data_IF_746914177530
#
_entry.id   IF_746914177530
#
_cell.length_a   1.000
_cell.length_b   1.000
_cell.length_c   1.000
_cell.angle_alpha   90.00
_cell.angle_beta   90.00
_cell.angle_gamma   90.00
#
_symmetry.space_group_name_H-M   'P 1'
#
loop_
_entity.id
_entity.type
_entity.pdbx_description
1 polymer ?
#
# COMPACT_ATOMS: atom_id res chain seq x y z
N UNK A 1 2.35 4.13 20.28
CA UNK A 1 2.49 3.20 21.63
C UNK A 1 1.53 3.59 22.49
N UNK A 2 1.42 5.34 23.05
CA UNK A 2 0.59 5.61 23.21
C UNK A 2 -0.97 5.10 22.90
N UNK A 3 -1.66 5.08 21.91
CA UNK A 3 -2.94 4.60 21.38
C UNK A 3 -3.02 3.46 21.57
N UNK A 4 -1.84 2.44 21.58
CA UNK A 4 -1.87 0.77 22.21
C UNK A 4 -2.17 0.64 23.48
N UNK A 5 -1.51 1.47 24.55
CA UNK A 5 -1.86 1.58 26.00
C UNK A 5 -3.07 2.10 26.23
N UNK A 6 -3.79 2.87 25.57
CA UNK A 6 -5.18 3.62 25.89
C UNK A 6 -6.21 2.38 25.07
N UNK A 7 -5.90 1.90 24.47
CA UNK A 7 -6.86 0.27 23.73
C UNK A 7 -6.99 -0.42 24.64
N UNK A 8 -5.99 -0.42 25.22
CA UNK A 8 -5.65 -2.01 26.07
C UNK A 8 -6.54 -1.69 27.58
N UNK A 9 -6.06 -0.11 27.98
CA UNK A 9 -6.63 -0.01 29.13
C UNK A 9 -8.35 0.07 29.03
N UNK A 10 -8.71 0.62 27.92
CA UNK A 10 -10.35 0.43 27.55
C UNK A 10 -11.02 -0.32 26.61
N UNK A 11 -10.39 -2.26 26.57
CA UNK A 11 -10.39 -3.05 26.30
C UNK A 11 -10.81 -3.19 24.48
N UNK A 12 -9.88 -2.34 24.00
CA UNK A 12 -10.18 -2.17 22.26
C UNK A 12 -9.15 -2.79 21.48
N UNK A 13 -9.38 -3.51 20.36
CA UNK A 13 -8.72 -3.99 19.42
C UNK A 13 -7.70 -2.62 18.84
N UNK A 14 -6.54 -2.43 18.61
CA UNK A 14 -6.05 -1.63 17.55
C UNK A 14 -5.44 -2.79 16.46
N UNK A 15 -6.04 -2.47 15.28
CA UNK A 15 -5.73 -2.99 13.69
C UNK A 15 -5.30 -2.05 12.96
N UNK A 16 -4.04 -2.36 12.78
CA UNK A 16 -2.66 -1.69 12.32
C UNK A 16 -2.28 -1.95 10.82
N UNK A 17 -3.26 -1.17 10.06
CA UNK A 17 -2.63 -1.32 8.51
C UNK A 17 -1.47 -1.38 7.80
N UNK A 18 -1.23 -2.35 7.68
CA UNK A 18 0.37 -2.29 6.54
C UNK A 18 0.32 -3.21 5.36
N UNK A 19 -0.71 -2.37 4.59
CA UNK A 19 -1.02 -2.71 3.48
C UNK A 19 -0.08 -2.32 2.15
N UNK A 20 0.98 -1.22 2.81
CA UNK A 20 2.21 -0.36 2.02
C UNK A 20 3.46 -1.12 3.08
N UNK A 21 3.17 -2.11 3.65
CA UNK A 21 4.38 -2.71 4.12
C UNK A 21 6.19 -2.40 3.55
N UNK A 22 5.39 -3.14 2.38
CA UNK A 22 7.04 -3.29 1.39
C UNK A 22 7.55 -1.91 0.76
N UNK A 23 6.96 -0.80 1.57
CA UNK A 23 7.11 0.63 0.74
C UNK A 23 7.38 1.49 1.82
N UNK A 24 7.33 0.74 3.39
CA UNK A 24 7.93 1.52 4.56
C UNK A 24 8.21 0.54 5.41
N UNK A 25 9.68 1.01 5.78
CA UNK A 25 10.58 0.22 6.55
C UNK A 25 9.89 -0.31 8.10
N UNK A 26 9.17 0.22 8.35
CA UNK A 26 8.55 0.17 10.35
C UNK A 26 7.24 -0.42 10.02
N UNK A 27 7.09 -1.55 11.06
CA UNK A 27 6.14 -2.26 11.80
C UNK A 27 5.90 -2.64 12.55
N UNK A 28 4.57 -2.89 12.78
CA UNK A 28 3.80 -3.21 13.98
C UNK A 28 4.25 -5.20 14.59
N UNK A 29 4.93 -5.75 13.63
CA UNK A 29 4.35 -7.30 13.70
C UNK A 29 5.09 -7.46 14.87
N UNK A 30 5.94 -7.25 15.94
CA UNK A 30 6.47 -7.34 16.70
C UNK A 30 5.66 -7.97 18.12
N UNK A 31 5.11 -6.29 17.98
CA UNK A 31 3.78 -5.93 19.10
C UNK A 31 2.74 -6.95 18.63
N UNK A 32 2.40 -7.02 17.46
CA UNK A 32 1.10 -8.04 17.44
C UNK A 32 1.30 -9.34 17.27
N UNK A 33 2.40 -9.78 17.73
CA UNK A 33 2.75 -10.84 18.20
C UNK A 33 2.94 -11.29 19.95
N UNK A 34 3.22 -10.36 20.14
CA UNK A 34 3.49 -10.36 21.84
C UNK A 34 2.53 -10.07 22.83
N UNK A 35 1.02 -9.31 22.11
CA UNK A 35 -0.04 -8.33 22.61
C UNK A 35 -0.88 -9.06 22.45
N UNK A 36 -2.19 -8.95 23.12
CA UNK A 36 -3.99 -9.98 22.58
C UNK A 36 -4.28 -8.52 22.35
N UNK A 37 -4.08 -7.46 22.06
CA UNK A 37 -5.40 -6.37 21.32
C UNK A 37 -4.59 -5.87 20.33
N UNK A 38 -3.65 -6.30 19.35
CA UNK A 38 -3.21 -5.63 18.64
C UNK A 38 -3.07 -6.47 17.11
N UNK A 39 -3.35 -6.51 15.86
CA UNK A 39 -3.48 -7.06 14.66
C UNK A 39 -2.62 -6.50 13.95
N UNK A 40 -2.35 -6.88 12.84
CA UNK A 40 -1.34 -6.40 11.40
C UNK A 40 -2.42 -7.06 10.34
N UNK A 41 -2.53 -6.16 9.24
CA UNK A 41 -3.07 -6.46 8.58
C UNK A 41 -2.33 -6.28 7.28
N UNK A 42 -1.85 -7.18 6.53
CA UNK A 42 -0.80 -6.77 4.93
C UNK A 42 -2.03 -7.82 3.71
N UNK A 43 -1.50 -7.26 2.56
CA UNK A 43 -2.00 -7.71 1.18
C UNK A 43 -1.23 -8.00 0.24
N UNK A 44 -1.23 -9.13 -0.73
CA UNK A 44 -0.80 -9.52 -1.77
C UNK A 44 -1.25 -8.29 -3.13
N UNK A 45 -1.78 -7.61 -2.84
CA UNK A 45 -2.80 -6.29 -3.63
C UNK A 45 -1.43 -5.62 -4.51
N UNK A 46 -0.87 -4.81 -3.46
CA UNK A 46 -0.12 -3.90 -3.90
C UNK A 46 1.58 -4.06 -4.82
N UNK A 47 2.35 -4.11 -3.83
CA UNK A 47 3.94 -4.94 -4.34
C UNK A 47 3.58 -5.56 -5.38
N UNK A 48 2.73 -7.26 -4.97
CA UNK A 48 3.07 -8.24 -5.49
C UNK A 48 2.35 -8.46 -6.47
N UNK A 49 1.14 -7.25 -7.09
CA UNK A 49 0.50 -6.84 -8.12
C UNK A 49 -0.81 -7.68 -8.19
N UNK A 50 -0.98 -8.99 -7.05
CA UNK A 50 -1.94 -9.91 -7.27
C UNK A 50 -3.56 -9.48 -6.77
N UNK A 51 -3.55 -7.89 -6.90
CA UNK A 51 -4.99 -7.18 -6.83
C UNK A 51 -6.00 -8.30 -7.02
N UNK A 52 -6.28 -8.87 -8.30
CA UNK A 52 -7.35 -9.54 -8.84
C UNK A 52 -7.70 -11.01 -8.01
N UNK A 53 -6.61 -11.49 -7.16
CA UNK A 53 -6.77 -12.77 -6.45
C UNK A 53 -7.42 -12.60 -4.89
N UNK A 54 -7.77 -11.24 -4.51
CA UNK A 54 -8.57 -10.62 -3.30
C UNK A 54 -7.51 -11.56 -1.99
N UNK A 55 -6.54 -11.57 -2.04
CA UNK A 55 -6.18 -11.93 -0.85
C UNK A 55 -5.22 -10.97 0.17
N UNK A 56 -5.35 -11.35 1.08
CA UNK A 56 -4.89 -10.53 2.58
C UNK A 56 -4.66 -11.38 3.75
N UNK A 57 -4.04 -11.14 4.72
CA UNK A 57 -3.51 -11.47 5.89
C UNK A 57 -3.33 -11.26 6.94
N UNK A 58 -3.99 -11.58 8.54
CA UNK A 58 -3.95 -10.66 9.54
C UNK A 58 -3.13 -11.65 10.32
N UNK A 59 -2.77 -11.02 10.82
CA UNK A 59 -1.68 -11.37 11.91
C UNK A 59 -1.34 -10.91 13.24
N UNK A 60 -1.22 -11.67 14.19
CA UNK A 60 -1.25 -11.41 15.77
C UNK A 60 -0.96 -12.43 16.66
N UNK A 61 -1.69 -12.31 17.78
CA UNK A 61 -1.09 -13.05 18.96
C UNK A 61 -2.37 -14.45 18.51
N UNK A 62 -1.54 -15.91 18.66
CA UNK A 62 -2.67 -17.16 18.34
C UNK A 62 -3.60 -17.11 19.23
N UNK A 63 -4.11 -16.50 20.20
CA UNK A 63 -5.49 -17.00 21.08
C UNK A 63 -6.63 -15.34 20.04
N UNK A 64 -5.94 -14.54 20.07
CA UNK A 64 -6.70 -13.25 19.00
C UNK A 64 -7.29 -14.11 17.65
N UNK A 65 -5.94 -14.75 16.75
CA UNK A 65 -6.01 -15.19 16.04
C UNK A 65 -7.46 -16.39 15.86
N UNK A 66 -7.37 -17.56 17.18
CA UNK A 66 -8.15 -17.96 17.11
C UNK A 66 -9.81 -17.56 16.91
N UNK A 67 -9.76 -16.52 17.39
CA UNK A 67 -11.25 -15.82 17.32
C UNK A 67 -11.16 -15.33 16.10
N UNK A 68 -10.41 -14.57 14.98
CA UNK A 68 -10.87 -14.23 14.12
C UNK A 68 -11.20 -15.58 13.40
N UNK A 69 -10.45 -16.44 13.45
CA UNK A 69 -10.83 -17.88 12.84
C UNK A 69 -12.20 -18.29 12.55
N UNK A 70 -12.71 -18.46 14.07
CA UNK A 70 -14.06 -19.14 13.93
C UNK A 70 -14.99 -18.05 13.50
N UNK A 71 -14.32 -16.59 13.27
CA UNK A 71 -15.53 -15.77 12.48
C UNK A 71 -15.28 -15.78 11.18
N UNK A 72 -14.49 -16.47 10.54
CA UNK A 72 -14.44 -16.32 9.27
C UNK A 72 -15.44 -17.49 8.22
N UNK A 73 -15.67 -17.06 7.02
CA UNK A 73 -16.18 -17.67 6.14
C UNK A 73 -15.76 -19.27 6.01
N UNK A 74 -15.93 -20.14 5.73
CA UNK A 74 -15.53 -21.64 5.40
C UNK A 74 -14.75 -21.68 3.94
N UNK A 75 -14.74 -20.74 3.07
CA UNK A 75 -13.97 -21.04 1.73
C UNK A 75 -13.85 -19.41 1.72
N UNK A 76 -12.82 -18.37 2.28
CA UNK A 76 -12.68 -17.61 2.19
C UNK A 76 -11.75 -16.75 1.51
N UNK A 77 -11.01 -17.80 0.88
CA UNK A 77 -9.61 -17.26 0.04
C UNK A 77 -9.32 -18.97 -1.14
N UNK A 78 -9.49 -18.55 -2.24
CA UNK A 78 -9.28 -19.16 -3.57
C UNK A 78 -8.21 -19.79 -3.23
N UNK A 79 -7.87 -21.52 -3.81
CA UNK A 79 -6.51 -22.59 -3.49
C UNK A 79 -5.78 -21.25 -4.31
N UNK A 80 -5.74 -21.11 -5.54
CA UNK A 80 -5.00 -20.07 -6.81
C UNK A 80 -3.93 -19.37 -5.83
N UNK A 81 -5.15 -18.50 -5.13
CA UNK A 81 -4.54 -17.32 -4.47
C UNK A 81 -3.65 -17.93 -3.20
N UNK A 82 -3.65 -18.82 -2.68
CA UNK A 82 -2.96 -19.66 -1.61
C UNK A 82 -1.75 -20.10 -2.46
N UNK A 83 -1.82 -20.70 -3.40
CA UNK A 83 -0.87 -21.37 -4.19
C UNK A 83 0.31 -20.11 -4.51
N UNK A 84 -0.41 -18.91 -4.81
CA UNK A 84 0.76 -18.00 -5.69
C UNK A 84 1.69 -17.40 -4.27
N UNK A 85 0.48 -17.09 -3.39
CA UNK A 85 0.87 -16.03 -2.01
C UNK A 85 1.90 -17.46 -1.93
N UNK A 86 1.76 -18.53 -1.45
CA UNK A 86 3.08 -19.64 -0.50
C UNK A 86 4.10 -19.56 -1.78
N UNK A 87 4.38 -19.43 -3.18
CA UNK A 87 5.08 -19.50 -3.85
C UNK A 87 5.85 -17.84 -3.73
N UNK A 88 5.56 -16.99 -3.62
CA UNK A 88 6.10 -15.54 -3.22
C UNK A 88 6.65 -15.67 -1.99
N UNK A 89 5.71 -16.01 -1.31
CA UNK A 89 6.84 -16.15 0.15
C UNK A 89 7.70 -16.81 0.14
N UNK A 90 7.81 -17.59 -0.50
CA UNK A 90 9.37 -18.42 -0.17
C UNK A 90 10.16 -18.39 -1.42
N UNK A 91 10.18 -17.15 -2.18
CA UNK A 91 10.98 -16.39 -3.24
C UNK A 91 11.19 -14.57 -2.58
N UNK A 92 11.99 -14.49 -1.82
CA UNK A 92 12.63 -13.48 -1.00
C UNK A 92 12.86 -12.91 -2.57
N UNK A 93 13.77 -13.30 -3.55
CA UNK A 93 14.59 -12.96 -4.25
C UNK A 93 13.98 -11.83 -5.37
N UNK A 94 12.25 -12.42 -5.83
CA UNK A 94 11.68 -12.24 -6.08
C UNK A 94 11.00 -10.71 -5.38
N UNK A 95 10.41 -10.94 -4.12
CA UNK A 95 10.21 -9.82 -3.50
C UNK A 95 10.90 -8.80 -3.24
N UNK A 96 12.28 -8.53 -3.10
CA UNK A 96 13.35 -8.01 -3.01
C UNK A 96 13.53 -7.16 -4.57
N UNK A 97 13.47 -7.77 -5.97
CA UNK A 97 13.46 -7.74 -6.85
C UNK A 97 12.18 -6.87 -7.23
N UNK A 98 10.96 -6.84 -6.77
CA UNK A 98 10.03 -5.96 -6.90
C UNK A 98 10.21 -4.80 -6.66
N UNK A 99 10.85 -4.74 -5.04
CA UNK A 99 10.88 -3.94 -3.83
C UNK A 99 11.86 -2.23 -4.74
N UNK A 100 12.86 -3.25 -5.25
CA UNK A 100 14.20 -2.69 -5.77
C UNK A 100 13.25 -1.69 -7.28
N UNK A 101 12.57 -2.28 -8.33
CA UNK A 101 11.94 -1.86 -9.39
C UNK A 101 11.08 -0.97 -9.13
N UNK A 102 9.96 -1.15 -8.02
CA UNK A 102 9.21 -0.18 -7.03
C UNK A 102 10.15 1.73 -7.20
N UNK A 103 10.93 1.09 -6.11
CA UNK A 103 11.72 2.18 -5.71
C UNK A 103 12.32 3.21 -6.62
N UNK A 104 13.35 2.67 -7.36
CA UNK A 104 14.20 2.85 -8.87
C UNK A 104 13.11 3.76 -9.63
N UNK A 105 11.77 3.42 -10.16
CA UNK A 105 10.64 3.99 -11.13
C UNK A 105 10.32 5.37 -10.55
N UNK A 106 10.03 5.47 -8.46
CA UNK A 106 9.92 6.49 -8.02
C UNK A 106 10.49 7.25 -7.96
N UNK A 107 11.45 6.87 -7.82
CA UNK A 107 12.87 8.16 -7.49
C UNK A 107 13.21 8.79 -8.63
N UNK A 108 13.64 8.23 -9.58
CA UNK A 108 13.40 8.68 -10.79
C UNK A 108 12.33 9.92 -11.33
N UNK A 109 10.96 9.39 -11.41
CA UNK A 109 9.59 10.36 -12.04
C UNK A 109 9.58 11.66 -10.09
N UNK A 110 10.26 11.28 -9.21
CA UNK A 110 10.24 12.44 -8.32
C UNK A 110 11.34 13.42 -8.65
N UNK A 111 12.41 12.41 -9.01
CA UNK A 111 14.02 13.65 -9.64
C UNK A 111 13.72 14.27 -10.83
N UNK A 112 12.35 13.97 -11.91
CA UNK A 112 12.04 14.45 -12.64
C UNK A 112 11.02 15.71 -12.52
N UNK A 113 10.10 15.15 -12.30
CA UNK A 113 9.04 15.93 -11.36
C UNK A 113 9.38 17.39 -10.51
N UNK A 114 10.97 17.30 -9.82
CA UNK A 114 11.92 18.35 -9.36
C UNK A 114 12.42 19.08 -9.63
N UNK A 115 13.00 18.56 -10.76
CA UNK A 115 13.77 19.26 -11.81
C UNK A 115 13.24 19.96 -12.94
N UNK A 116 11.53 19.99 -13.29
CA UNK A 116 10.82 20.47 -13.69
C UNK A 116 10.20 21.50 -12.51
N UNK A 117 10.36 22.15 -10.97
CA UNK A 117 9.99 22.64 -10.18
C UNK A 117 8.19 22.62 -9.54
N UNK A 118 7.90 21.52 -10.05
CA UNK A 118 6.58 20.38 -9.67
C UNK A 118 6.92 20.06 -7.88
N UNK A 119 5.71 20.87 -6.99
CA UNK A 119 5.61 20.38 -5.94
C UNK A 119 4.94 18.67 -5.25
N UNK A 120 5.82 17.66 -4.88
CA UNK A 120 5.34 16.19 -4.75
C UNK A 120 5.67 15.93 -3.28
N UNK A 121 4.94 15.22 -3.21
CA UNK A 121 4.93 14.00 -1.30
C UNK A 121 5.10 12.84 -2.20
N UNK A 122 6.07 12.25 -1.87
CA UNK A 122 5.95 10.66 -1.43
C UNK A 122 5.61 10.45 -0.41
N UNK A 123 4.20 9.29 -0.49
CA UNK A 123 3.46 9.51 1.17
C UNK A 123 3.88 7.60 1.33
N UNK A 124 5.14 7.43 1.02
CA UNK A 124 5.74 5.92 1.44
C UNK A 124 4.89 4.24 0.74
N UNK A 125 3.60 4.85 -0.04
CA UNK A 125 3.19 3.60 -0.67
C UNK A 125 3.48 3.99 -2.14
N UNK A 126 2.74 2.70 -2.80
CA UNK A 126 3.00 3.01 -4.52
C UNK A 126 3.00 4.32 -5.05
N UNK A 127 2.45 5.53 -4.52
CA UNK A 127 1.54 6.39 -5.30
C UNK A 127 2.67 8.06 -4.80
N UNK A 128 2.47 8.90 -5.07
CA UNK A 128 2.87 9.94 -5.11
C UNK A 128 2.10 10.93 -5.80
N UNK A 129 1.94 12.09 -4.46
CA UNK A 129 1.15 13.61 -4.36
C UNK A 129 1.61 14.58 -5.31
N UNK A 130 1.15 15.10 -6.20
CA UNK A 130 1.62 16.08 -7.13
C UNK A 130 0.86 17.51 -7.19
N UNK A 131 1.27 18.53 -7.04
CA UNK A 131 0.42 19.54 -7.11
C UNK A 131 0.82 20.15 -8.49
N UNK A 132 -0.41 20.17 -9.16
CA UNK A 132 -0.56 20.55 -10.71
C UNK A 132 -0.28 22.17 -10.62
N UNK A 133 0.48 22.87 -11.80
CA UNK A 133 0.30 24.01 -12.06
C UNK A 133 -1.38 24.97 -12.20
N UNK A 134 -2.18 23.50 -13.02
CA UNK A 134 -3.69 24.04 -13.15
C UNK A 134 -4.57 23.35 -12.25
N UNK A 135 -5.77 23.50 -12.56
CA UNK A 135 -6.87 22.82 -11.62
C UNK A 135 -6.71 20.94 -11.88
N UNK A 136 -6.79 20.42 -10.58
CA UNK A 136 -6.20 19.21 -10.70
C UNK A 136 -7.16 17.98 -11.80
N UNK A 137 -8.34 18.16 -11.92
CA UNK A 137 -9.35 18.04 -12.51
C UNK A 137 -8.95 17.88 -14.19
N UNK A 138 -8.98 19.23 -14.46
CA UNK A 138 -8.49 19.73 -15.69
C UNK A 138 -7.00 19.18 -16.15
N UNK A 139 -6.39 19.24 -15.27
CA UNK A 139 -4.86 18.12 -15.58
C UNK A 139 -5.26 16.68 -15.64
N UNK A 140 -6.24 16.07 -14.84
CA UNK A 140 -6.55 14.56 -15.02
C UNK A 140 -7.19 14.15 -15.96
N UNK A 141 -7.98 15.29 -16.98
CA UNK A 141 -8.84 14.98 -18.33
C UNK A 141 -8.02 15.28 -19.39
N UNK A 142 -6.82 16.06 -18.96
CA UNK A 142 -6.05 16.30 -20.38
C UNK A 142 -4.98 15.03 -20.40
N UNK A 143 -4.24 14.49 -19.05
CA UNK A 143 -3.60 13.19 -19.01
C UNK A 143 -4.47 12.10 -19.64
N UNK A 144 -6.06 11.99 -19.39
CA UNK A 144 -6.63 10.84 -19.72
C UNK A 144 -6.39 10.83 -21.32
N UNK A 145 -6.72 11.93 -21.87
CA UNK A 145 -6.49 11.54 -23.89
C UNK A 145 -5.74 11.55 -24.10
N UNK A 146 -4.26 11.63 -23.31
CA UNK A 146 -3.24 10.95 -23.65
C UNK A 146 -2.65 9.27 -22.84
N UNK A 147 -3.63 9.15 -22.66
CA UNK A 147 -4.10 7.03 -22.39
C UNK A 147 -3.11 7.85 -21.09
N UNK A 148 -2.56 8.95 -19.86
CA UNK A 148 -2.26 8.70 -18.75
C UNK A 148 -3.35 8.73 -17.55
N UNK A 149 -3.61 8.01 -16.91
CA UNK A 149 -4.66 7.56 -15.84
C UNK A 149 -4.14 8.46 -14.66
N UNK A 150 -4.51 9.29 -13.77
CA UNK A 150 -4.63 9.61 -12.87
C UNK A 150 -5.30 9.85 -11.74
N UNK A 151 -5.49 9.85 -10.64
CA UNK A 151 -6.10 10.21 -9.74
C UNK A 151 -6.73 11.51 -8.90
N UNK A 152 -7.51 12.70 -9.56
CA UNK A 152 -8.20 13.67 -8.46
C UNK A 152 -8.86 13.79 -7.44
N UNK A 153 -9.14 14.56 -7.00
CA UNK A 153 -9.84 14.41 -5.10
C UNK A 153 -10.81 15.51 -5.15
N UNK A 154 -12.06 14.74 -5.04
CA UNK A 154 -13.38 16.13 -5.04
C UNK A 154 -13.48 16.98 -3.48
N UNK A 155 -12.71 16.03 -2.68
CA UNK A 155 -12.57 16.67 -1.39
C UNK A 155 -11.61 17.86 -1.05
N UNK A 156 -12.13 18.72 0.14
CA UNK A 156 -11.56 20.31 0.22
C UNK A 156 -10.24 20.23 0.47
N UNK A 157 -9.53 18.64 0.96
CA UNK A 157 -7.95 18.79 1.59
C UNK A 157 -6.95 18.34 0.42
N UNK A 158 -7.41 17.99 -0.48
CA UNK A 158 -7.01 17.16 -1.72
C UNK A 158 -7.42 17.54 -3.01
N UNK A 159 -7.81 18.53 -3.00
CA UNK A 159 -8.91 18.92 -4.51
C UNK A 159 -7.78 19.80 -5.32
N UNK A 160 -6.57 19.96 -4.78
CA UNK A 160 -5.11 20.65 -5.33
C UNK A 160 -4.68 19.58 -5.93
N UNK A 161 -4.52 18.54 -5.68
CA UNK A 161 -3.79 17.58 -5.91
C UNK A 161 -3.93 16.21 -6.75
N UNK A 162 -3.17 15.53 -7.55
CA UNK A 162 -3.43 14.36 -8.42
C UNK A 162 -2.51 13.51 -7.79
N UNK A 163 -3.36 12.35 -7.30
CA UNK A 163 -2.17 11.39 -7.27
C UNK A 163 -1.58 10.21 -8.14
N UNK A 164 -0.12 9.80 -8.37
CA UNK A 164 0.37 8.91 -9.39
C UNK A 164 0.77 7.73 -8.79
N UNK A 165 0.03 6.95 -9.21
CA UNK A 165 0.95 5.49 -8.93
C UNK A 165 2.25 5.47 -9.32
N UNK A 166 3.12 4.82 -8.43
CA UNK A 166 4.37 4.47 -8.79
C UNK A 166 4.50 3.02 -9.83
N UNK A 167 5.49 2.45 -10.60
CA UNK A 167 6.02 1.28 -11.73
C UNK A 167 7.40 0.94 -11.62
N UNK A 168 7.31 0.40 -12.40
CA UNK A 168 8.80 0.41 -12.66
C UNK A 168 9.75 1.98 -13.61
N UNK A 169 10.85 2.14 -13.85
CA UNK A 169 11.12 3.15 -14.49
C UNK A 169 11.05 3.60 -15.75
N UNK A 170 10.92 2.59 -16.55
CA UNK A 170 10.37 2.17 -18.34
C UNK A 170 8.69 2.73 -18.16
N UNK A 171 7.86 2.60 -16.98
CA UNK A 171 6.40 2.92 -16.95
C UNK A 171 6.55 4.40 -16.72
N UNK A 172 7.45 4.81 -15.67
CA UNK A 172 7.72 5.89 -15.18
C UNK A 172 8.01 7.12 -16.53
N UNK A 173 9.24 6.54 -17.18
CA UNK A 173 9.62 7.24 -18.38
C UNK A 173 8.34 7.80 -19.70
N UNK A 174 7.33 6.70 -19.56
CA UNK A 174 6.95 6.96 -20.59
C UNK A 174 5.42 7.76 -20.24
N UNK A 175 5.60 8.23 -18.81
CA UNK A 175 4.21 9.06 -18.57
C UNK A 175 4.76 10.88 -18.56
#
# INVERSE_FOLDING_TARGET
>A
EAVRKRAEEVGALVIVDEAYHYFYSKTFLKEALAVPNVVVLRTFSKLMSLAAVRLGVIIGNPELIGYVRNARLTFDANSIALLFAERLMNRPDVIDGLIRTQQEGKDGLLAELDKMGYWCRDCRGNFIFIKPRHNAHEVSDRLEKMNVLVHPYGNQLLKDFIRVSTGSKTAMSTT
#
